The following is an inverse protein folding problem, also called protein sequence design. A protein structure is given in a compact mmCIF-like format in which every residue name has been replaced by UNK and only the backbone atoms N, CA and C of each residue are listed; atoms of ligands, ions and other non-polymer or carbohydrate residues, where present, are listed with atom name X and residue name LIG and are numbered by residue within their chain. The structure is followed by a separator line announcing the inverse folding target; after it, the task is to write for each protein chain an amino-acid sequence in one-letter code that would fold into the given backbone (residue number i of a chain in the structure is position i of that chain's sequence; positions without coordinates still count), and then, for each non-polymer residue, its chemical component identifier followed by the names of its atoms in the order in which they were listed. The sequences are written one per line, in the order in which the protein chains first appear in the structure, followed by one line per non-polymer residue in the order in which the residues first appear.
data_IF_144126170819
#
_entry.id   IF_144126170819
#
_cell.length_a   1.000
_cell.length_b   1.000
_cell.length_c   1.000
_cell.angle_alpha   90.00
_cell.angle_beta   90.00
_cell.angle_gamma   90.00
#
_symmetry.space_group_name_H-M   'P 1'
#
loop_
_entity.id
_entity.type
_entity.pdbx_description
1 polymer ?
#
# COMPACT_ATOMS: atom_id res chain seq x y z
N UNK A 1 -12.79 21.48 -13.13
CA UNK A 1 -11.17 21.35 -12.99
C UNK A 1 -11.05 20.28 -11.78
N UNK A 2 -10.93 19.02 -11.91
CA UNK A 2 -10.45 18.20 -11.24
C UNK A 2 -9.13 18.78 -10.65
N UNK A 3 -9.03 19.17 -9.39
CA UNK A 3 -7.51 19.43 -8.67
C UNK A 3 -6.69 18.28 -8.74
N UNK A 4 -5.30 18.20 -9.15
CA UNK A 4 -4.78 17.25 -9.47
C UNK A 4 -3.86 16.75 -8.40
N UNK A 5 -4.38 17.25 -7.19
CA UNK A 5 -3.38 17.56 -6.06
C UNK A 5 -4.20 16.30 -4.80
N UNK A 6 -5.31 15.98 -5.77
CA UNK A 6 -5.80 14.64 -4.61
C UNK A 6 -6.33 13.59 -4.97
N UNK A 7 -5.01 12.26 -4.76
CA UNK A 7 -5.66 10.99 -5.64
C UNK A 7 -7.32 10.26 -5.73
N UNK A 8 -7.45 10.05 -6.39
CA UNK A 8 -8.80 9.08 -6.31
C UNK A 8 -9.18 8.36 -6.13
N UNK A 9 -7.74 6.97 -5.88
CA UNK A 9 -7.61 5.87 -4.97
C UNK A 9 -6.94 5.83 -4.56
N UNK A 10 -7.49 5.31 -2.90
CA UNK A 10 -6.22 5.10 -1.67
C UNK A 10 -6.16 3.13 -2.13
N UNK A 11 -5.05 2.65 -2.47
CA UNK A 11 -5.05 1.50 -2.11
C UNK A 11 -3.94 0.61 -1.10
N UNK A 12 -4.72 0.65 0.42
CA UNK A 12 -4.06 0.02 1.30
C UNK A 12 -3.85 -1.34 1.32
N UNK A 13 -2.67 -1.36 2.04
CA UNK A 13 -2.07 -2.94 1.96
C UNK A 13 -1.43 -3.14 3.39
N UNK A 14 -2.04 -3.96 4.27
CA UNK A 14 -1.98 -4.48 5.37
C UNK A 14 -0.56 -5.54 5.14
N UNK A 15 0.47 -5.34 5.67
CA UNK A 15 1.39 -6.33 5.54
C UNK A 15 2.10 -6.61 7.02
N UNK A 16 2.46 -8.21 6.82
CA UNK A 16 3.95 -8.64 7.76
C UNK A 16 4.95 -9.59 7.50
N UNK A 17 5.95 -9.46 7.79
CA UNK A 17 6.79 -10.36 7.09
C UNK A 17 7.00 -10.99 5.67
N UNK A 18 7.03 -9.89 4.68
CA UNK A 18 6.63 -10.66 3.38
C UNK A 18 7.72 -9.32 2.53
N UNK A 19 9.11 -9.60 2.83
CA UNK A 19 10.18 -8.64 2.50
C UNK A 19 10.66 -9.00 0.75
N UNK A 20 10.22 -10.19 0.38
CA UNK A 20 10.20 -10.65 -1.40
C UNK A 20 9.26 -9.82 -2.00
N UNK A 21 7.75 -9.70 -0.96
CA UNK A 21 6.42 -9.39 -2.01
C UNK A 21 6.37 -8.12 -2.04
N UNK A 22 7.03 -7.29 -1.31
CA UNK A 22 7.35 -5.72 -1.19
C UNK A 22 7.19 -5.29 -2.95
N UNK A 23 8.20 -5.47 -3.36
CA UNK A 23 8.42 -4.94 -4.49
C UNK A 23 7.55 -5.35 -5.84
N UNK A 24 7.54 -6.73 -6.31
CA UNK A 24 6.45 -7.18 -6.79
C UNK A 24 5.03 -6.67 -7.04
N UNK A 25 4.66 -6.47 -5.73
CA UNK A 25 3.23 -6.19 -5.82
C UNK A 25 2.83 -4.62 -6.04
N UNK A 26 4.03 -4.13 -5.58
CA UNK A 26 3.97 -2.34 -5.68
C UNK A 26 4.11 -2.19 -7.08
N UNK A 27 4.67 -2.61 -7.92
CA UNK A 27 5.17 -2.79 -9.59
C UNK A 27 3.99 -2.60 -9.76
N UNK A 28 3.17 -4.39 -9.69
CA UNK A 28 2.14 -4.81 -10.62
C UNK A 28 0.89 -4.23 -10.01
N UNK A 29 0.41 -3.28 -8.82
CA UNK A 29 -0.40 -2.35 -8.77
C UNK A 29 -0.02 -0.94 -9.47
N UNK A 30 1.02 -0.45 -9.58
CA UNK A 30 1.48 0.44 -10.29
C UNK A 30 1.15 0.50 -12.19
N UNK A 31 1.05 -0.50 -12.06
CA UNK A 31 1.18 -1.57 -13.50
C UNK A 31 -0.89 -1.50 -13.75
N UNK A 32 -1.43 -1.50 -12.82
CA UNK A 32 -2.51 -1.89 -13.10
C UNK A 32 -3.26 -0.39 -13.20
N UNK A 33 -3.28 0.93 -12.81
CA UNK A 33 -3.43 1.87 -12.24
C UNK A 33 -2.90 3.06 -13.54
N UNK A 34 -2.45 2.79 -14.67
CA UNK A 34 -1.59 3.59 -15.12
C UNK A 34 -2.49 5.00 -15.75
N UNK A 35 -3.79 5.10 -15.37
CA UNK A 35 -4.54 6.31 -15.81
C UNK A 35 -5.41 6.50 -14.84
N UNK A 36 -5.37 6.26 -13.56
CA UNK A 36 -5.72 6.46 -12.42
C UNK A 36 -4.87 7.22 -11.60
N UNK A 37 -4.89 8.57 -10.55
CA UNK A 37 -4.36 8.71 -10.16
C UNK A 37 -4.71 8.40 -8.57
N UNK A 38 -3.60 7.82 -8.20
CA UNK A 38 -3.78 7.07 -7.11
C UNK A 38 -2.77 7.40 -5.91
N UNK A 39 -2.70 6.78 -4.79
CA UNK A 39 -1.75 6.50 -3.66
C UNK A 39 -1.94 5.05 -3.19
N UNK A 40 -0.72 4.26 -2.52
CA UNK A 40 -0.34 2.95 -2.26
C UNK A 40 0.14 3.55 -0.98
N UNK A 41 -0.76 2.64 0.12
CA UNK A 41 -0.65 2.95 1.60
C UNK A 41 -0.13 1.70 1.99
N UNK A 42 1.05 1.21 2.20
CA UNK A 42 1.20 0.30 3.04
C UNK A 42 1.72 0.59 4.57
N UNK A 43 0.99 -0.65 5.31
CA UNK A 43 0.88 -0.50 6.74
C UNK A 43 1.82 -1.62 7.55
N UNK A 44 2.64 -1.72 7.74
CA UNK A 44 3.82 -2.56 8.06
C UNK A 44 2.99 -3.11 9.79
N UNK A 45 3.00 -4.08 9.73
CA UNK A 45 2.12 -4.29 11.15
C UNK A 45 3.29 -5.07 11.89
N UNK A 46 4.51 -4.40 12.26
CA UNK A 46 5.40 -4.99 13.34
C UNK A 46 6.57 -6.08 12.75
N UNK A 47 6.82 -6.02 11.59
CA UNK A 47 7.63 -6.64 11.20
C UNK A 47 8.74 -7.07 11.72
N UNK A 48 9.12 -7.94 11.60
CA UNK A 48 10.61 -8.06 12.18
C UNK A 48 12.45 -8.64 11.53
N UNK A 49 11.28 -8.64 9.64
CA UNK A 49 12.73 -8.94 8.99
C UNK A 49 12.88 -7.84 8.13
N UNK A 50 12.99 -8.22 6.65
CA UNK A 50 13.80 -7.10 5.79
C UNK A 50 12.28 -6.59 5.23
N UNK A 51 11.12 -6.91 5.83
CA UNK A 51 9.74 -5.69 5.08
C UNK A 51 10.19 -4.65 5.31
N UNK A 52 10.37 -4.15 6.20
CA UNK A 52 10.47 -2.18 6.12
C UNK A 52 11.82 -1.75 5.48
N UNK A 53 12.30 -2.31 5.46
CA UNK A 53 13.77 -2.31 4.96
C UNK A 53 13.33 -1.86 3.11
N UNK A 54 12.72 -3.17 2.72
CA UNK A 54 12.24 -2.73 1.28
C UNK A 54 11.34 -1.64 0.79
N UNK A 55 10.02 -1.32 1.62
CA UNK A 55 8.97 -0.50 1.89
C UNK A 55 9.82 0.47 1.58
N UNK A 56 10.86 1.10 2.45
CA UNK A 56 11.96 2.25 2.38
C UNK A 56 12.60 2.56 1.25
N UNK A 57 12.89 1.29 0.51
CA UNK A 57 14.02 1.44 -0.71
C UNK A 57 12.75 1.88 -1.49
N UNK A 58 12.06 0.67 -1.78
CA UNK A 58 10.57 1.32 -2.87
C UNK A 58 9.98 2.95 -2.76
N UNK A 59 9.73 3.37 -1.67
CA UNK A 59 9.55 4.86 -0.97
C UNK A 59 10.56 5.72 -1.91
N UNK A 60 11.64 5.80 -2.52
CA UNK A 60 12.22 6.59 -3.22
C UNK A 60 12.27 6.10 -4.91
N UNK A 61 11.39 4.59 -5.11
CA UNK A 61 11.09 4.50 -6.40
C UNK A 61 9.75 4.96 -6.62
N UNK A 62 9.31 4.99 -5.87
CA UNK A 62 7.45 5.37 -5.91
C UNK A 62 7.14 6.24 -4.86
N UNK A 63 7.20 7.84 -5.64
CA UNK A 63 6.52 8.91 -4.81
C UNK A 63 4.99 8.61 -4.01
N UNK A 64 4.36 7.87 -5.00
CA UNK A 64 2.98 7.57 -4.41
C UNK A 64 2.83 6.41 -3.42
N UNK A 65 3.91 6.55 -3.09
CA UNK A 65 4.09 5.27 -2.33
C UNK A 65 4.31 5.98 -0.39
N UNK A 66 3.18 5.53 -0.01
CA UNK A 66 3.38 5.73 1.92
C UNK A 66 3.53 4.54 2.41
N UNK A 67 4.42 4.88 3.74
CA UNK A 67 4.21 4.09 4.87
C UNK A 67 4.18 4.26 6.37
N UNK A 68 3.26 3.09 6.45
CA UNK A 68 2.66 2.96 7.96
C UNK A 68 3.13 2.12 8.69
N UNK A 69 4.06 2.26 10.00
CA UNK A 69 3.91 1.41 10.82
C UNK A 69 3.69 1.01 12.03
N UNK A 70 3.27 -0.44 12.60
CA UNK A 70 2.68 -0.57 13.94
C UNK A 70 4.35 -0.64 15.06
N UNK A 71 4.43 -0.33 16.33
CA UNK A 71 5.11 -0.77 16.78
C UNK A 71 5.22 -1.97 17.27
N UNK A 72 4.78 -2.86 17.11
CA UNK A 72 4.40 -4.47 17.15
C UNK A 72 3.19 -4.64 16.31
N UNK A 73 2.86 -6.02 15.80
CA UNK A 73 1.63 -6.90 15.45
C UNK A 73 0.61 -6.23 15.98
N UNK A 74 -0.30 -5.64 15.44
CA UNK A 74 -2.14 -5.07 15.64
C UNK A 74 -2.70 -5.82 14.97
N UNK A 75 -2.62 -6.92 14.11
CA UNK A 75 -3.43 -7.85 13.44
C UNK A 75 -4.09 -7.12 11.83
N UNK A 76 -4.10 -7.84 10.88
CA UNK A 76 -4.39 -7.11 9.63
C UNK A 76 -5.64 -6.44 9.78
N UNK A 77 -6.46 -6.54 10.57
CA UNK A 77 -7.90 -5.32 10.46
C UNK A 77 -7.29 -3.88 11.00
N UNK A 78 -6.51 -4.00 12.41
CA UNK A 78 -5.95 -2.88 12.88
C UNK A 78 -5.21 -2.49 11.82
N UNK A 79 -4.08 -3.36 10.70
CA UNK A 79 -3.29 -2.60 9.78
C UNK A 79 -4.30 -1.81 8.64
N UNK A 80 -5.59 -2.32 8.10
CA UNK A 80 -6.05 -1.78 7.69
C UNK A 80 -6.60 -0.86 7.67
N UNK A 81 -7.34 -0.58 9.61
CA UNK A 81 -7.86 0.75 9.92
C UNK A 81 -6.69 2.07 9.96
N UNK A 82 -5.77 1.85 10.60
CA UNK A 82 -4.36 2.33 10.18
C UNK A 82 -4.68 2.94 8.65
N UNK A 83 -4.62 1.33 7.84
CA UNK A 83 -4.26 2.73 6.42
C UNK A 83 -5.27 3.61 5.81
N UNK A 84 -7.14 2.85 6.34
CA UNK A 84 -7.77 3.74 5.73
C UNK A 84 -7.68 5.42 6.24
N UNK A 85 -7.03 5.17 7.45
CA UNK A 85 -7.06 6.72 7.93
C UNK A 85 -6.20 7.64 7.73
N UNK A 86 -4.79 6.70 6.96
CA UNK A 86 -4.37 7.50 6.43
C UNK A 86 -4.39 7.92 5.09
N UNK A 87 -5.49 7.62 4.41
CA UNK A 87 -5.60 7.48 2.97
C UNK A 87 -6.51 8.81 2.42
N UNK A 88 -5.90 9.61 1.89
CA UNK A 88 -6.64 10.93 1.23
C UNK A 88 -7.27 10.72 -0.34
N UNK A 89 -7.51 9.29 -0.90
CA UNK A 89 -8.02 9.13 -1.90
C UNK A 89 -9.41 8.90 -1.87
N UNK A 90 -10.22 9.25 -2.59
CA UNK A 90 -11.90 9.50 -2.57
C UNK A 90 -12.46 8.13 -2.71
N UNK A 91 -11.76 7.26 -3.18
CA UNK A 91 -12.09 5.86 -2.83
C UNK A 91 -10.50 5.07 -2.58
N UNK A 92 -11.13 4.02 -1.41
CA UNK A 92 -10.24 2.86 -1.09
C UNK A 92 -10.36 1.66 -1.15
N UNK A 93 -9.80 1.27 -2.21
CA UNK A 93 -9.09 -0.36 -2.26
C UNK A 93 -8.28 -0.98 -1.34
N UNK A 94 -8.47 -2.12 -0.38
CA UNK A 94 -7.99 -3.16 0.01
C UNK A 94 -7.32 -4.36 -0.55
N UNK A 95 -6.37 -4.03 -0.25
CA UNK A 95 -5.47 -5.23 -0.91
C UNK A 95 -4.71 -6.14 -0.23
N UNK A 96 -4.52 -8.04 0.09
CA UNK A 96 -3.93 -8.18 0.84
C UNK A 96 -3.17 -8.19 0.63
N UNK A 97 -1.53 -8.02 1.67
CA UNK A 97 -0.46 -8.27 1.19
C UNK A 97 0.17 -9.78 0.80
N UNK A 98 -0.17 -10.25 0.86
CA UNK A 98 -0.12 -12.06 0.53
C UNK A 98 0.03 -12.68 -0.89
N UNK A 99 -0.49 -11.45 -1.98
CA UNK A 99 -0.55 -11.36 -3.05
C UNK A 99 -1.46 -12.23 -4.06
N UNK A 100 -3.02 -12.48 -2.93
CA UNK A 100 -3.57 -13.83 -3.05
C UNK A 100 -5.38 -12.38 -4.04
N UNK A 101 -4.88 -11.66 -3.82
CA UNK A 101 -5.90 -10.60 -5.12
C UNK A 101 -5.33 -9.95 -5.98
N UNK A 102 -5.94 -10.02 -7.15
CA UNK A 102 -5.16 -9.81 -8.25
C UNK A 102 -5.31 -8.21 -8.32
N UNK A 103 -4.43 -6.97 -8.63
CA UNK A 103 -4.62 -5.82 -8.48
C UNK A 103 -5.47 -5.44 -9.66
N UNK A 104 -5.20 -6.03 -10.51
CA UNK A 104 -6.04 -6.01 -12.32
C UNK A 104 -7.54 -6.37 -11.60
N UNK A 105 -8.05 -6.55 -10.42
CA UNK A 105 -9.07 -6.76 -10.13
C UNK A 105 -10.04 -5.43 -9.98
N UNK A 106 -8.88 -4.47 -9.60
CA UNK A 106 -9.62 -3.58 -8.99
C UNK A 106 -10.09 -2.32 -9.71
N UNK A 107 -9.75 -2.27 -11.19
CA UNK A 107 -10.51 -1.39 -12.45
C UNK A 107 -12.07 -1.74 -12.62
#
# INVERSE_FOLDING_TARGET
MHDRSTPLLTVVVPVRNEAANIRPLIEEIVSALPHVAHEIVYVDDGSTDGTLAELRAMQLEVPTLTVRRHRASCGQSAAIVTGVKAAAGLWIATLDGDGQNDPADIP
#
